data_IF_750773439695
#
_entry.id   IF_750773439695
#
_cell.length_a   1.000
_cell.length_b   1.000
_cell.length_c   1.000
_cell.angle_alpha   90.00
_cell.angle_beta   90.00
_cell.angle_gamma   90.00
#
_symmetry.space_group_name_H-M   'P 1'
#
loop_
_entity.id
_entity.type
_entity.pdbx_description
1 polymer ?
#
# COMPACT_ATOMS: atom_id res chain seq x y z
N UNK A 1 -20.18 -6.67 4.23
CA UNK A 1 -19.57 -6.31 5.37
C UNK A 1 -18.12 -7.22 5.72
N UNK A 2 -17.24 -6.53 5.50
CA UNK A 2 -15.96 -7.18 4.91
C UNK A 2 -14.78 -6.18 6.08
N UNK A 3 -15.23 -5.06 6.99
CA UNK A 3 -14.47 -4.27 7.80
C UNK A 3 -14.06 -5.03 9.04
N UNK A 4 -14.35 -6.47 9.21
CA UNK A 4 -13.91 -6.84 10.39
C UNK A 4 -12.60 -8.05 10.93
N UNK A 5 -12.38 -7.99 9.70
CA UNK A 5 -10.87 -8.90 9.58
C UNK A 5 -9.35 -8.82 9.02
N UNK A 6 -9.21 -7.15 9.17
CA UNK A 6 -8.31 -6.83 8.20
C UNK A 6 -7.17 -6.80 9.55
N UNK A 7 -7.73 -6.27 11.48
CA UNK A 7 -6.10 -6.57 11.86
C UNK A 7 -5.72 -7.76 12.22
N UNK A 8 -6.79 -8.84 12.25
CA UNK A 8 -6.35 -10.69 12.29
C UNK A 8 -5.42 -10.79 11.24
N UNK A 9 -6.01 -10.46 10.14
CA UNK A 9 -5.05 -10.86 8.68
C UNK A 9 -4.27 -10.45 8.28
N UNK A 10 -3.69 -9.08 9.31
CA UNK A 10 -2.29 -8.15 9.16
C UNK A 10 -1.43 -9.00 10.40
N UNK A 11 -2.02 -9.19 11.42
CA UNK A 11 -1.18 -9.73 12.88
C UNK A 11 -1.08 -11.30 12.43
N UNK A 12 -1.94 -11.69 11.62
CA UNK A 12 -1.30 -13.20 11.54
C UNK A 12 0.05 -13.22 10.22
N UNK A 13 -0.46 -12.53 9.45
CA UNK A 13 0.35 -11.72 8.40
C UNK A 13 1.97 -11.04 9.02
N UNK A 14 2.00 -10.38 9.77
CA UNK A 14 3.32 -9.83 10.24
C UNK A 14 3.66 -11.00 11.13
N UNK A 15 2.85 -12.27 12.04
CA UNK A 15 3.81 -13.66 12.37
C UNK A 15 4.20 -14.50 11.80
N UNK A 16 3.43 -14.56 10.39
CA UNK A 16 4.08 -15.29 9.51
C UNK A 16 5.86 -14.84 8.83
N UNK A 17 5.85 -13.16 8.58
CA UNK A 17 6.97 -12.45 8.50
C UNK A 17 7.96 -12.35 9.59
N UNK A 18 7.61 -12.37 10.68
CA UNK A 18 8.41 -12.66 11.95
C UNK A 18 9.49 -14.46 11.59
N UNK A 19 8.57 -15.01 11.40
CA UNK A 19 9.41 -16.51 11.37
C UNK A 19 10.00 -16.69 10.49
N UNK A 20 9.33 -15.89 8.75
CA UNK A 20 10.10 -15.89 7.07
C UNK A 20 10.37 -14.88 7.03
N UNK A 21 10.84 -13.77 7.19
CA UNK A 21 11.07 -12.40 6.59
C UNK A 21 11.13 -12.04 5.20
N UNK A 22 11.19 -13.33 4.05
CA UNK A 22 11.55 -13.39 2.91
C UNK A 22 10.36 -14.06 2.13
N UNK A 23 9.21 -14.39 3.41
CA UNK A 23 8.09 -14.73 2.55
C UNK A 23 6.91 -13.98 1.47
N UNK A 24 7.56 -14.29 0.45
CA UNK A 24 7.05 -13.34 -0.73
C UNK A 24 5.44 -12.65 -0.59
N UNK A 25 4.62 -14.33 -0.64
CA UNK A 25 3.54 -14.33 -0.81
C UNK A 25 2.69 -13.87 0.66
N UNK A 26 3.16 -13.35 1.84
CA UNK A 26 2.85 -13.45 3.41
C UNK A 26 2.98 -11.42 2.87
N UNK A 27 4.03 -11.14 2.16
CA UNK A 27 4.78 -9.57 2.04
C UNK A 27 3.22 -8.92 1.42
N UNK A 28 3.04 -10.04 -0.14
CA UNK A 28 2.02 -9.39 -1.37
C UNK A 28 0.59 -9.48 -0.29
N UNK A 29 0.09 -10.31 0.35
CA UNK A 29 -0.96 -10.59 1.24
C UNK A 29 -0.85 -9.31 2.29
N UNK A 30 -0.15 -9.16 2.90
CA UNK A 30 -0.14 -8.02 3.96
C UNK A 30 -0.23 -6.56 3.06
N UNK A 31 0.53 -6.20 1.85
CA UNK A 31 0.43 -5.04 1.18
C UNK A 31 -0.87 -4.73 0.92
N UNK A 32 -1.74 -5.79 0.50
CA UNK A 32 -3.03 -6.13 -0.12
C UNK A 32 -4.33 -5.78 1.67
N UNK A 33 -4.07 -5.98 2.35
CA UNK A 33 -4.52 -6.11 3.87
C UNK A 33 -4.45 -4.48 4.18
N UNK A 34 -3.28 -4.01 4.12
CA UNK A 34 -3.03 -2.45 4.10
C UNK A 34 -3.87 -1.52 3.57
N UNK A 35 -4.40 -1.86 1.87
CA UNK A 35 -4.49 -1.05 1.15
C UNK A 35 -5.95 -1.33 1.54
N UNK A 36 -6.86 -2.42 1.39
CA UNK A 36 -7.60 -2.56 1.68
C UNK A 36 -8.58 -1.63 3.04
N UNK A 37 -7.60 -1.87 3.87
CA UNK A 37 -7.38 -1.17 4.99
C UNK A 37 -7.34 0.39 4.93
N UNK A 38 -7.23 1.06 3.60
CA UNK A 38 -6.73 2.80 3.48
C UNK A 38 -5.54 3.09 3.51
N UNK A 39 -4.39 2.06 4.18
CA UNK A 39 -3.30 2.26 4.79
C UNK A 39 -2.68 2.60 3.44
N UNK A 40 -2.30 3.63 2.42
CA UNK A 40 -1.97 3.62 1.39
C UNK A 40 -0.59 3.97 1.39
N UNK A 41 0.14 4.58 2.19
CA UNK A 41 1.65 4.66 1.96
C UNK A 41 2.20 2.98 2.87
N UNK A 42 1.45 2.72 3.95
CA UNK A 42 2.06 1.52 4.20
C UNK A 42 1.88 0.06 3.01
N UNK A 43 0.35 0.21 2.66
CA UNK A 43 0.61 -0.75 1.21
C UNK A 43 1.71 -0.94 0.03
N UNK A 44 2.17 0.34 -0.28
CA UNK A 44 3.49 1.21 -1.09
C UNK A 44 4.27 0.23 -0.59
N UNK A 45 4.84 0.75 0.88
CA UNK A 45 6.08 -0.02 1.26
C UNK A 45 6.30 -1.33 1.25
N UNK A 46 4.67 -2.26 1.47
CA UNK A 46 5.32 -3.98 1.39
C UNK A 46 5.16 -4.33 0.20
N UNK A 47 4.36 -3.45 -0.67
CA UNK A 47 4.60 -3.87 -2.40
C UNK A 47 5.96 -3.68 -2.62
N UNK A 48 6.51 -2.78 -2.37
CA UNK A 48 8.00 -2.99 -2.96
C UNK A 48 8.50 -4.03 -2.35
N UNK A 49 8.61 -4.20 -0.70
CA UNK A 49 9.32 -5.31 -0.14
C UNK A 49 8.83 -6.47 -1.36
N UNK A 50 8.06 -6.81 -1.55
CA UNK A 50 7.77 -7.90 -2.23
C UNK A 50 8.47 -7.50 -3.56
N UNK A 51 8.48 -6.60 -4.67
CA UNK A 51 9.22 -6.52 -5.43
C UNK A 51 10.65 -6.73 -5.32
N UNK A 52 11.26 -6.14 -4.47
CA UNK A 52 12.92 -6.20 -3.98
C UNK A 52 13.32 -8.12 -3.75
N UNK A 53 12.47 -8.30 -3.37
CA UNK A 53 12.24 -10.10 -2.47
C UNK A 53 12.94 -10.92 -3.70
N UNK A 54 14.44 -11.26 -4.14
CA UNK A 54 14.85 -11.89 -5.40
C UNK A 54 14.29 -13.75 -5.43
N UNK A 55 14.04 -13.95 -4.33
CA UNK A 55 12.54 -15.88 -4.13
C UNK A 55 11.73 -15.49 -4.58
N UNK A 56 11.00 -14.24 -4.81
CA UNK A 56 9.47 -14.22 -5.20
C UNK A 56 9.38 -14.64 -6.70
N UNK A 57 7.81 -15.60 -6.91
CA UNK A 57 7.72 -15.83 -8.39
C UNK A 57 7.56 -14.84 -9.50
N UNK A 58 8.39 -14.85 -10.34
CA UNK A 58 8.44 -14.06 -11.71
C UNK A 58 6.44 -14.47 -12.82
N UNK A 59 5.92 -13.43 -12.82
CA UNK A 59 5.00 -13.62 -12.88
C UNK A 59 4.11 -12.49 -13.05
N UNK A 60 2.62 -12.73 -13.56
CA UNK A 60 1.75 -11.33 -13.87
C UNK A 60 1.51 -11.23 -12.25
N UNK A 61 2.13 -11.31 -11.07
CA UNK A 61 1.63 -10.75 -9.90
C UNK A 61 2.90 -9.56 -9.93
N UNK A 62 3.67 -9.54 -10.50
CA UNK A 62 4.42 -8.44 -10.33
C UNK A 62 4.28 -7.25 -11.25
N UNK A 63 3.78 -7.63 -12.41
CA UNK A 63 3.09 -6.59 -13.11
C UNK A 63 1.79 -6.06 -12.69
N UNK A 64 0.93 -6.89 -11.88
CA UNK A 64 -0.23 -6.19 -11.09
C UNK A 64 0.05 -5.28 -10.05
N UNK A 65 0.85 -6.11 -8.73
CA UNK A 65 1.51 -5.04 -8.24
C UNK A 65 2.13 -3.52 -8.71
N UNK A 66 3.02 -3.84 -9.32
CA UNK A 66 3.76 -2.30 -10.06
C UNK A 66 2.79 -0.98 -10.89
N UNK A 67 1.11 -1.94 -11.26
CA UNK A 67 0.33 -1.28 -11.75
C UNK A 67 -0.28 -0.44 -10.77
N UNK A 68 -0.40 -1.69 -9.60
CA UNK A 68 -1.14 -1.47 -7.69
C UNK A 68 -0.34 -0.41 -7.35
N UNK A 69 0.91 0.27 -7.42
CA UNK A 69 1.39 0.91 -6.80
C UNK A 69 2.07 2.73 -7.63
N UNK A 70 1.65 2.35 -8.37
CA UNK A 70 1.87 3.19 -10.02
C UNK A 70 0.43 4.18 -9.53
N UNK A 71 -0.56 3.71 -9.17
CA UNK A 71 -1.90 4.06 -9.21
C UNK A 71 -2.31 4.62 -7.77
N UNK A 72 -1.90 3.72 -6.62
CA UNK A 72 -2.13 4.17 -5.08
C UNK A 72 -1.11 5.79 -5.22
N UNK A 73 0.36 5.74 -5.61
CA UNK A 73 1.47 6.63 -5.59
C UNK A 73 0.19 8.32 -6.76
N UNK A 74 -0.05 7.53 -7.40
CA UNK A 74 -0.96 9.06 -8.36
C UNK A 74 -1.81 9.19 -7.56
N UNK A 75 -3.23 8.44 -6.33
CA UNK A 75 -4.19 8.71 -5.74
C UNK A 75 -3.30 9.35 -4.65
N UNK A 76 -2.28 9.20 -3.76
CA UNK A 76 -1.57 10.09 -3.16
C UNK A 76 -0.97 11.56 -3.57
N UNK A 77 -0.79 11.45 -4.45
CA UNK A 77 -0.49 12.98 -5.30
C UNK A 77 -1.50 13.72 -5.06
N UNK A 78 -2.25 13.23 -6.52
CA UNK A 78 -3.40 14.20 -6.46
C UNK A 78 -4.11 14.56 -5.91
N UNK A 79 -4.40 14.05 -4.15
CA UNK A 79 -5.15 14.17 -3.31
C UNK A 79 -3.96 15.35 -2.09
N UNK A 80 -2.96 15.01 -2.60
CA UNK A 80 -1.93 16.45 -1.72
C UNK A 80 -1.47 17.59 -2.90
N UNK A 81 -2.26 17.35 -4.21
CA UNK A 81 -2.27 18.59 -4.89
C UNK A 81 -3.29 19.48 -4.76
N UNK A 82 -4.45 18.80 -4.41
CA UNK A 82 -6.38 19.45 -4.19
C UNK A 82 -6.03 19.77 -2.76
N UNK A 83 -4.96 19.79 -1.58
CA UNK A 83 -5.24 20.19 -0.76
C UNK A 83 -3.46 21.19 -1.10
N UNK A 84 -3.02 21.60 -1.66
CA UNK A 84 -2.49 22.65 -1.87
C UNK A 84 -3.18 23.35 -3.01
N UNK A 85 -3.88 23.50 -2.96
CA UNK A 85 -4.29 24.34 -4.17
C UNK A 85 -6.16 24.90 -3.31
N UNK A 86 -6.56 24.32 -2.33
CA UNK A 86 -7.38 25.15 -1.66
C UNK A 86 -7.06 26.06 -0.56
N UNK A 87 -5.94 25.79 -0.18
CA UNK A 87 -4.96 26.78 0.78
C UNK A 87 -4.74 28.57 -0.06
N UNK A 88 -4.88 28.69 -0.92
CA UNK A 88 -4.07 29.86 -1.58
C UNK A 88 -5.22 30.89 -2.12
N UNK A 89 -6.61 30.61 -1.74
CA UNK A 89 -8.02 31.55 -0.96
C UNK A 89 -8.21 32.43 -0.37
N UNK A 90 -7.33 32.61 0.28
CA UNK A 90 -7.80 33.80 1.71
C UNK A 90 -7.04 35.01 2.36
N UNK A 91 -6.46 36.28 1.05
CA UNK A 91 -6.29 37.40 1.30
C UNK A 91 -5.66 37.95 0.32
N UNK A 92 -6.72 38.87 0.18
CA UNK A 92 -6.86 40.02 -0.61
C UNK A 92 -8.20 40.76 -0.93
N UNK A 93 -9.01 40.97 0.43
CA UNK A 93 -9.70 41.64 0.71
C UNK A 93 -9.57 43.16 1.38
N UNK A 94 -9.55 43.88 0.45
CA UNK A 94 -9.47 44.96 1.04
C UNK A 94 -8.02 46.45 1.38
#
# INVERSE_FOLDING_TARGET
RRMGRYPEAQRDLKKALALVPEYAVAQANLAIVLEAAGRKKAAVAAYRRYLANPSRGPGLEDALIRRRVSLIEEGIAALELRKGVGGNSESGGR
#
